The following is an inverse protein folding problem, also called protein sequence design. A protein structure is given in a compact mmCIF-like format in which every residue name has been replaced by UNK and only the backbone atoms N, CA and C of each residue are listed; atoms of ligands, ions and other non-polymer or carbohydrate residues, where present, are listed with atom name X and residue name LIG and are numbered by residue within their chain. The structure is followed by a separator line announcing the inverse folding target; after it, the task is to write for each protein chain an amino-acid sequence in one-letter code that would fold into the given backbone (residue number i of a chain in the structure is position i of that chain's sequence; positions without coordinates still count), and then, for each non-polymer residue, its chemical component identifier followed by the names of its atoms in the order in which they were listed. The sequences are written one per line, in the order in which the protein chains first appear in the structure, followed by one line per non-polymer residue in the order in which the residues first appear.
data_IF_429000278619
#
_entry.id   IF_429000278619
#
_cell.length_a   1.000
_cell.length_b   1.000
_cell.length_c   1.000
_cell.angle_alpha   90.00
_cell.angle_beta   90.00
_cell.angle_gamma   90.00
#
_symmetry.space_group_name_H-M   'P 1'
#
loop_
_entity.id
_entity.type
_entity.pdbx_description
1 polymer ?
#
# COMPACT_ATOMS: atom_id res chain seq x y z
N UNK A 1 19.88 -12.74 -25.21
CA UNK A 1 20.02 -13.27 -23.95
C UNK A 1 18.86 -13.24 -23.34
N UNK A 2 18.41 -14.60 -22.59
CA UNK A 2 17.09 -14.96 -21.72
C UNK A 2 17.81 -13.62 -20.43
N UNK A 3 17.35 -12.76 -19.77
CA UNK A 3 17.29 -12.44 -18.63
C UNK A 3 17.87 -12.56 -17.38
N UNK A 4 18.82 -12.37 -16.42
CA UNK A 4 18.74 -13.01 -15.07
C UNK A 4 17.65 -13.57 -14.63
N UNK A 5 17.10 -15.02 -13.87
CA UNK A 5 15.51 -15.25 -13.24
C UNK A 5 15.15 -14.04 -12.41
N UNK A 6 14.37 -14.06 -11.78
CA UNK A 6 14.11 -13.23 -10.43
C UNK A 6 14.12 -14.70 -9.57
N UNK A 7 15.38 -13.88 -8.36
CA UNK A 7 15.54 -14.72 -7.55
C UNK A 7 14.31 -14.37 -6.13
N UNK A 8 14.36 -13.04 -5.98
CA UNK A 8 12.82 -12.90 -4.88
C UNK A 8 11.83 -11.80 -5.10
N UNK A 9 10.73 -11.98 -5.31
CA UNK A 9 10.10 -10.66 -4.44
C UNK A 9 9.58 -10.30 -3.36
N UNK A 10 9.41 -9.60 -2.89
CA UNK A 10 9.13 -8.25 -1.94
C UNK A 10 7.76 -7.30 -1.63
N UNK A 11 7.22 -7.18 -1.07
CA UNK A 11 6.49 -6.36 -0.52
C UNK A 11 6.60 -5.02 0.29
N UNK A 12 6.75 -3.82 -0.28
CA UNK A 12 6.89 -2.77 0.76
C UNK A 12 6.17 -1.98 0.82
N UNK A 13 5.94 -1.47 2.04
CA UNK A 13 4.66 -0.73 2.27
C UNK A 13 5.62 0.58 2.62
N UNK A 14 4.82 1.57 1.88
CA UNK A 14 5.25 3.24 2.28
C UNK A 14 4.40 4.28 3.02
N UNK A 15 4.56 5.24 4.01
CA UNK A 15 3.58 5.76 4.45
C UNK A 15 3.35 7.16 3.82
N UNK A 16 2.17 7.35 3.07
CA UNK A 16 2.06 8.23 2.55
C UNK A 16 1.53 9.38 2.59
N UNK A 17 2.51 10.19 3.69
CA UNK A 17 2.43 11.46 3.82
C UNK A 17 2.55 12.38 2.61
N UNK A 18 1.57 13.91 3.01
CA UNK A 18 1.25 14.80 2.14
C UNK A 18 2.98 15.30 1.90
N UNK A 19 3.92 14.89 0.89
CA UNK A 19 4.63 15.69 0.02
C UNK A 19 4.69 17.36 0.43
N UNK A 20 5.20 18.21 0.65
CA UNK A 20 5.69 19.44 0.41
C UNK A 20 6.02 19.51 -1.17
N UNK A 21 5.24 20.47 -1.92
CA UNK A 21 5.26 20.37 -3.29
C UNK A 21 7.14 20.93 -3.44
N UNK A 22 7.59 19.42 -4.35
CA UNK A 22 8.59 19.77 -5.12
C UNK A 22 8.28 18.70 -6.25
N UNK A 23 7.87 19.87 -7.47
CA UNK A 23 7.92 18.39 -8.79
C UNK A 23 9.30 17.78 -8.91
N UNK A 24 9.63 16.89 -8.51
CA UNK A 24 10.47 15.84 -9.34
C UNK A 24 10.07 14.75 -9.86
N UNK A 25 10.15 14.93 -11.36
CA UNK A 25 9.64 13.94 -12.37
C UNK A 25 9.87 12.16 -12.09
N UNK A 26 10.69 11.89 -11.19
CA UNK A 26 11.11 10.17 -10.80
C UNK A 26 9.65 9.98 -10.40
N UNK A 27 9.06 8.90 -11.15
CA UNK A 27 8.76 7.77 -10.21
C UNK A 27 9.17 6.68 -9.27
N UNK A 28 8.62 6.43 -8.57
CA UNK A 28 9.19 5.42 -7.26
C UNK A 28 10.21 4.71 -7.91
N UNK A 29 11.81 5.32 -7.38
CA UNK A 29 12.98 4.29 -8.10
C UNK A 29 12.43 3.19 -6.68
N UNK A 30 13.14 2.13 -7.12
CA UNK A 30 12.76 0.86 -6.34
C UNK A 30 13.70 0.88 -4.59
N UNK A 31 13.22 0.14 -4.03
CA UNK A 31 13.87 -0.08 -2.66
C UNK A 31 14.97 -0.90 -2.29
N UNK A 32 16.59 -0.23 -2.62
CA UNK A 32 17.96 -1.25 -2.69
C UNK A 32 18.20 -2.11 -1.39
N UNK A 33 17.48 -1.47 0.11
CA UNK A 33 18.09 -1.53 0.96
C UNK A 33 16.69 -2.11 1.82
N UNK A 34 17.06 -3.40 1.63
CA UNK A 34 15.75 -3.80 2.96
C UNK A 34 15.46 -3.75 4.19
N UNK A 35 14.94 -3.49 5.01
CA UNK A 35 14.55 -2.89 6.14
C UNK A 35 13.27 -3.50 6.79
N UNK A 36 13.56 -3.90 7.71
CA UNK A 36 12.46 -4.47 8.76
C UNK A 36 11.37 -3.34 9.86
N UNK A 37 10.16 -3.62 9.93
CA UNK A 37 9.53 -2.47 10.45
C UNK A 37 10.16 -1.94 11.75
N UNK A 38 11.00 -2.54 12.26
CA UNK A 38 11.61 -1.45 13.64
C UNK A 38 12.89 -0.65 13.51
N UNK A 39 13.23 -1.45 12.36
CA UNK A 39 14.60 -0.50 11.64
C UNK A 39 13.88 0.82 11.26
N UNK A 40 13.12 0.55 10.39
CA UNK A 40 12.36 1.86 9.79
C UNK A 40 11.87 3.05 10.72
N UNK A 41 11.21 2.37 11.61
CA UNK A 41 10.43 3.01 13.22
C UNK A 41 11.81 3.74 13.48
N UNK A 42 12.95 3.29 14.11
CA UNK A 42 13.88 3.61 14.84
C UNK A 42 15.01 4.72 13.88
N UNK A 43 14.83 4.79 12.81
CA UNK A 43 15.80 5.45 11.53
C UNK A 43 14.70 6.71 11.04
N UNK A 44 13.00 6.73 11.52
CA UNK A 44 12.38 7.74 11.16
C UNK A 44 12.23 7.90 9.50
N UNK A 45 12.04 6.69 8.91
CA UNK A 45 12.42 6.25 7.60
C UNK A 45 10.35 5.97 7.61
N UNK A 46 10.03 6.17 5.98
CA UNK A 46 8.34 5.82 6.02
C UNK A 46 8.44 5.00 5.16
N UNK A 47 9.24 4.14 5.50
CA UNK A 47 8.74 2.50 4.46
C UNK A 47 9.59 1.38 4.97
N UNK A 48 8.86 0.54 4.97
CA UNK A 48 9.74 -1.03 5.17
C UNK A 48 9.18 -2.13 4.40
N UNK A 49 9.95 -3.57 4.86
CA UNK A 49 9.84 -4.39 4.14
C UNK A 49 8.52 -5.15 4.81
N UNK A 50 7.40 -5.52 4.16
CA UNK A 50 6.10 -6.17 4.88
C UNK A 50 6.00 -7.51 4.57
N UNK A 51 7.20 -8.31 3.60
CA UNK A 51 7.06 -9.77 3.14
C UNK A 51 8.24 -9.92 2.26
N UNK A 52 9.29 -10.98 2.52
CA UNK A 52 10.10 -11.40 0.97
C UNK A 52 9.11 -12.69 0.73
N UNK A 53 9.36 -13.53 -0.24
CA UNK A 53 8.47 -14.18 -1.11
C UNK A 53 9.47 -14.37 -2.04
N UNK A 54 9.59 -16.34 -2.06
CA UNK A 54 10.24 -16.97 -2.99
C UNK A 54 9.82 -17.34 -4.54
N UNK A 55 10.12 -16.96 -5.32
CA UNK A 55 9.72 -17.27 -6.81
C UNK A 55 8.68 -18.16 -6.94
N UNK A 56 8.73 -19.67 -6.18
CA UNK A 56 8.29 -21.04 -6.02
C UNK A 56 7.07 -20.57 -5.39
N UNK A 57 6.65 -19.79 -3.86
CA UNK A 57 5.26 -19.44 -3.34
C UNK A 57 4.38 -19.15 -4.39
N UNK A 58 4.83 -17.69 -5.91
CA UNK A 58 3.93 -17.23 -6.69
C UNK A 58 3.28 -18.25 -7.87
N UNK A 59 3.51 -19.80 -7.96
CA UNK A 59 3.04 -20.53 -8.96
C UNK A 59 1.65 -20.46 -8.91
N UNK A 60 1.23 -20.69 -7.86
CA UNK A 60 -0.16 -20.55 -7.26
C UNK A 60 -0.80 -19.09 -7.27
N UNK A 61 -1.87 -18.75 -7.24
CA UNK A 61 -2.29 -17.76 -6.98
C UNK A 61 -2.89 -17.36 -5.18
N UNK A 62 -2.11 -17.26 -4.12
CA UNK A 62 -2.27 -17.16 -3.08
C UNK A 62 -2.26 -15.55 -2.72
N UNK A 63 -3.63 -15.42 -2.33
CA UNK A 63 -3.95 -14.29 -1.46
C UNK A 63 -3.09 -13.54 -0.44
N UNK A 64 -2.97 -12.30 -0.35
CA UNK A 64 -1.15 -11.60 0.71
C UNK A 64 -2.13 -10.45 1.15
N UNK A 65 -2.27 -10.35 2.35
CA UNK A 65 -2.65 -9.30 3.21
C UNK A 65 -2.08 -8.51 3.56
N UNK A 66 -1.50 -7.16 3.30
CA UNK A 66 -1.14 -6.00 3.70
C UNK A 66 -1.55 -5.76 5.00
N UNK A 67 -0.78 -5.91 6.15
CA UNK A 67 -0.87 -5.44 7.85
C UNK A 67 -1.86 -6.71 8.51
N UNK A 68 -1.63 -7.77 7.87
CA UNK A 68 -2.15 -8.63 8.78
C UNK A 68 -1.88 -9.59 10.37
N UNK A 69 -0.31 -8.59 10.63
CA UNK A 69 0.29 -8.78 11.66
C UNK A 69 1.03 -10.33 11.75
N UNK A 70 1.52 -10.90 10.30
CA UNK A 70 2.43 -12.30 10.23
C UNK A 70 3.59 -11.82 10.19
N UNK A 71 4.35 -12.59 9.98
CA UNK A 71 6.12 -12.51 9.74
C UNK A 71 6.46 -13.54 8.64
N UNK A 72 6.83 -12.97 7.61
CA UNK A 72 7.02 -13.39 6.05
C UNK A 72 8.62 -13.14 5.59
N UNK A 73 9.30 -14.50 5.77
CA UNK A 73 10.96 -14.88 5.75
C UNK A 73 11.69 -13.68 6.37
N UNK A 74 11.30 -13.35 7.69
CA UNK A 74 12.20 -12.63 8.49
C UNK A 74 11.14 -11.32 8.66
N UNK A 75 10.29 -10.78 7.99
CA UNK A 75 10.06 -9.32 7.46
C UNK A 75 8.20 -9.01 8.37
N UNK A 76 8.34 -8.87 9.36
CA UNK A 76 7.17 -8.65 10.34
C UNK A 76 6.08 -7.51 9.70
N UNK A 77 4.80 -8.17 9.00
CA UNK A 77 3.72 -7.12 8.07
C UNK A 77 2.90 -6.46 9.36
N UNK A 78 2.92 -5.31 10.31
CA UNK A 78 2.06 -5.02 11.37
C UNK A 78 1.17 -4.52 10.84
N UNK A 79 -0.40 -3.98 11.54
CA UNK A 79 -1.27 -3.67 11.07
C UNK A 79 -1.23 -2.17 10.76
N UNK A 80 -2.04 -2.16 10.16
CA UNK A 80 -1.70 -0.53 9.24
C UNK A 80 -3.00 0.44 9.67
N UNK A 81 -2.03 1.42 10.26
CA UNK A 81 -3.15 2.32 11.12
C UNK A 81 -4.30 3.10 10.60
N UNK A 82 -5.30 3.00 10.97
CA UNK A 82 -6.73 3.23 10.06
C UNK A 82 -6.65 4.74 9.96
N UNK A 83 -5.82 5.94 10.36
CA UNK A 83 -5.71 7.28 10.46
C UNK A 83 -4.51 7.48 9.08
N UNK A 84 -3.54 6.76 8.70
CA UNK A 84 -2.25 6.75 7.91
C UNK A 84 -2.67 6.44 6.39
N UNK A 85 -2.09 7.04 5.51
CA UNK A 85 -2.27 6.66 3.97
C UNK A 85 -1.12 5.88 3.86
N UNK A 86 -1.32 4.97 2.76
CA UNK A 86 -0.12 4.33 2.60
C UNK A 86 0.21 3.66 1.25
N UNK A 87 1.61 3.50 0.35
CA UNK A 87 1.47 3.10 -0.83
C UNK A 87 1.89 1.69 -0.59
N UNK A 88 1.63 0.84 -1.41
CA UNK A 88 2.02 -0.35 -1.28
C UNK A 88 2.32 -1.14 -2.54
N UNK A 89 4.21 -1.59 -2.66
CA UNK A 89 4.91 -1.41 -4.05
C UNK A 89 5.30 -3.14 -3.38
N UNK A 90 5.16 -3.81 -5.31
CA UNK A 90 6.00 -5.21 -5.30
C UNK A 90 7.34 -4.81 -6.03
N UNK A 91 8.01 -5.38 -5.69
CA UNK A 91 9.33 -5.35 -6.11
C UNK A 91 9.95 -6.86 -6.45
N UNK A 92 10.45 -7.21 -7.70
CA UNK A 92 11.21 -8.37 -8.34
C UNK A 92 12.73 -7.88 -8.08
N UNK A 93 13.15 -8.69 -7.46
CA UNK A 93 14.72 -8.83 -7.26
C UNK A 93 15.31 -9.97 -7.80
N UNK A 94 16.45 -9.51 -8.74
CA UNK A 94 17.45 -10.76 -9.57
C UNK A 94 18.56 -10.44 -8.88
N UNK A 95 19.14 -11.24 -8.38
CA UNK A 95 20.64 -11.53 -8.09
C UNK A 95 21.62 -12.79 -9.05
N UNK A 96 22.56 -12.00 -9.71
CA UNK A 96 23.38 -13.06 -10.50
C UNK A 96 24.68 -13.10 -10.64
N UNK A 97 25.68 -13.53 -10.15
CA UNK A 97 26.76 -13.11 -10.09
C UNK A 97 27.32 -12.05 -9.24
N UNK A 98 26.58 -11.62 -8.49
CA UNK A 98 26.75 -10.44 -7.80
C UNK A 98 25.96 -9.47 -8.21
N UNK A 99 25.69 -9.30 -9.19
CA UNK A 99 24.77 -8.55 -10.02
C UNK A 99 23.59 -8.30 -9.09
N UNK A 100 22.73 -6.94 -8.54
CA UNK A 100 21.31 -7.21 -8.11
C UNK A 100 20.63 -5.84 -8.95
N UNK A 101 19.35 -6.44 -9.60
CA UNK A 101 18.60 -5.73 -10.25
C UNK A 101 17.11 -5.71 -9.69
N UNK A 102 16.42 -4.68 -9.86
CA UNK A 102 15.47 -3.89 -9.05
C UNK A 102 14.13 -4.11 -10.23
N UNK A 103 12.97 -4.31 -9.84
CA UNK A 103 12.09 -4.16 -10.76
C UNK A 103 10.46 -3.69 -9.76
N UNK A 104 10.36 -2.52 -9.83
CA UNK A 104 9.24 -2.23 -8.41
C UNK A 104 7.96 -1.46 -9.18
N UNK A 105 7.06 -1.87 -9.01
CA UNK A 105 5.77 -1.39 -9.42
C UNK A 105 4.68 -1.21 -8.13
N UNK A 106 4.12 -0.05 -7.94
CA UNK A 106 2.62 0.09 -6.82
C UNK A 106 2.01 -0.62 -7.40
N UNK A 107 1.54 -1.32 -6.78
CA UNK A 107 0.54 -2.49 -6.45
C UNK A 107 -1.25 -1.71 -5.44
N UNK A 108 -1.08 -0.95 -4.57
CA UNK A 108 -2.17 -0.57 -4.06
C UNK A 108 -1.87 0.82 -3.30
N UNK A 109 -2.93 1.37 -3.03
CA UNK A 109 -2.58 2.51 -2.26
C UNK A 109 -3.55 2.16 -0.91
N UNK A 110 -3.38 2.33 0.21
CA UNK A 110 -4.33 2.71 1.12
C UNK A 110 -4.72 3.94 1.78
N UNK A 111 -6.20 5.00 1.62
CA UNK A 111 -6.80 5.90 2.42
C UNK A 111 -6.42 6.11 3.56
N UNK A 112 -6.40 6.76 4.12
CA UNK A 112 -6.37 7.49 5.32
C UNK A 112 -7.79 7.32 5.50
N UNK A 113 -8.37 6.85 6.83
CA UNK A 113 -9.93 7.01 6.95
C UNK A 113 -10.07 8.24 7.67
N UNK A 114 -10.95 9.34 7.07
CA UNK A 114 -11.49 10.51 7.79
C UNK A 114 -12.82 9.91 8.97
N UNK A 115 -12.73 10.39 10.12
CA UNK A 115 -13.87 10.39 10.63
C UNK A 115 -14.72 11.37 10.30
N UNK A 116 -15.77 10.52 9.72
CA UNK A 116 -17.18 11.45 9.27
C UNK A 116 -18.17 12.08 10.59
N UNK A 117 -17.79 13.13 10.79
CA UNK A 117 -18.59 13.86 11.65
C UNK A 117 -19.86 12.94 11.92
N UNK A 118 -20.84 12.54 12.84
CA UNK A 118 -21.46 11.73 12.08
C UNK A 118 -22.55 12.17 11.95
N UNK A 119 -23.76 11.69 10.61
CA UNK A 119 -24.97 12.18 10.41
C UNK A 119 -25.40 13.18 11.51
N UNK A 120 -26.07 14.22 10.73
CA UNK A 120 -26.93 15.14 12.36
C UNK A 120 -28.30 14.32 12.38
N UNK A 121 -28.57 13.91 13.37
CA UNK A 121 -29.67 13.31 13.70
C UNK A 121 -30.66 14.08 13.62
N UNK A 122 -31.40 14.22 11.96
CA UNK A 122 -32.23 14.71 12.22
C UNK A 122 -33.99 14.12 12.85
N UNK A 123 -33.83 15.25 14.16
CA UNK A 123 -34.77 15.54 15.25
C UNK A 123 -36.23 14.97 13.95
N UNK A 124 -36.94 14.00 13.75
CA UNK A 124 -38.14 14.50 12.90
C UNK A 124 -39.10 14.90 13.76
N UNK A 125 -39.26 16.28 14.20
CA UNK A 125 -40.10 17.16 14.74
C UNK A 125 -40.81 18.29 14.01
N UNK A 126 -41.73 17.92 13.10
CA UNK A 126 -42.29 18.82 12.38
C UNK A 126 -43.44 18.31 11.84
N UNK A 127 -44.59 18.04 11.90
CA UNK A 127 -45.81 17.61 10.47
C UNK A 127 -45.45 18.62 9.53
N UNK A 128 -46.15 18.14 8.58
CA UNK A 128 -46.53 18.77 7.63
C UNK A 128 -45.66 19.05 5.86
N UNK A 129 -45.60 18.72 5.19
CA UNK A 129 -45.13 19.09 3.80
C UNK A 129 -43.74 18.60 3.17
N UNK A 130 -43.62 17.72 2.39
CA UNK A 130 -42.52 18.03 1.32
C UNK A 130 -41.77 17.31 1.02
N UNK A 131 -41.23 15.69 1.04
CA UNK A 131 -40.63 14.78 0.52
C UNK A 131 -40.55 14.75 -0.53
N UNK A 132 -39.45 15.55 -1.59
CA UNK A 132 -38.99 15.38 -2.89
C UNK A 132 -37.88 14.28 -3.00
N UNK A 133 -37.76 13.11 -3.44
CA UNK A 133 -36.99 12.16 -3.61
C UNK A 133 -36.48 12.55 -5.08
N UNK A 134 -34.94 12.92 -4.69
CA UNK A 134 -34.05 13.00 -6.14
C UNK A 134 -33.26 11.93 -6.33
N UNK A 135 -33.92 11.65 -7.44
CA UNK A 135 -32.58 10.05 -8.18
C UNK A 135 -32.22 10.83 -9.28
N UNK A 136 -30.71 10.45 -9.11
CA UNK A 136 -29.93 11.25 -10.18
C UNK A 136 -29.13 9.96 -10.46
N UNK A 137 -29.90 9.20 -11.92
CA UNK A 137 -29.64 8.52 -13.33
C UNK A 137 -28.13 9.09 -13.56
N UNK A 138 -26.68 8.67 -13.01
CA UNK A 138 -25.49 9.06 -13.63
C UNK A 138 -25.17 8.34 -14.89
N UNK A 139 -25.32 8.76 -16.28
CA UNK A 139 -24.49 7.87 -17.48
C UNK A 139 -23.69 7.99 -17.85
N UNK A 140 -23.34 6.73 -18.51
CA UNK A 140 -21.67 6.59 -18.96
C UNK A 140 -21.58 7.62 -20.07
N UNK A 141 -20.24 7.77 -20.10
CA UNK A 141 -19.34 8.36 -21.26
C UNK A 141 -17.76 7.70 -20.67
#
# INVERSE_FOLDING_TARGET
GRGAPISTYQVIVEEDRPKKIKRELSGPECFPVPLTFDDAMSRGLVHYFGAELSPGSLTEAKPFIVGDNQTYNGYWNPPLEPKKAYLIYFQAMSNLKGETRLNCIRIARKAACKESKRPLEVSQHSEEMGLILGICAGGLV
#
